data_IF_623687002663
#
_entry.id   IF_623687002663
#
_cell.length_a   1.000
_cell.length_b   1.000
_cell.length_c   1.000
_cell.angle_alpha   90.00
_cell.angle_beta   90.00
_cell.angle_gamma   90.00
#
_symmetry.space_group_name_H-M   'P 1'
#
loop_
_entity.id
_entity.type
_entity.pdbx_description
1 polymer ?
#
# COMPACT_ATOMS: atom_id res chain seq x y z
N UNK A 1 4.29 -7.63 30.22
CA UNK A 1 4.72 -8.72 30.25
C UNK A 1 5.66 -9.37 29.43
N UNK A 2 6.71 -8.74 29.67
CA UNK A 2 8.19 -9.34 28.80
C UNK A 2 9.02 -9.87 29.83
N UNK A 3 8.92 -10.13 30.97
CA UNK A 3 9.40 -10.24 32.10
C UNK A 3 10.38 -11.69 31.69
N UNK A 4 9.76 -12.62 31.06
CA UNK A 4 9.94 -14.12 31.33
C UNK A 4 11.02 -14.36 30.37
N UNK A 5 10.94 -13.90 28.98
CA UNK A 5 11.48 -14.17 27.80
C UNK A 5 13.15 -13.35 27.86
N UNK A 6 13.25 -12.62 28.48
CA UNK A 6 14.44 -12.19 28.45
C UNK A 6 15.42 -12.44 29.32
N UNK A 7 15.06 -13.08 30.18
CA UNK A 7 15.84 -13.80 31.66
C UNK A 7 15.59 -15.09 31.34
N UNK A 8 15.14 -16.00 30.00
CA UNK A 8 15.37 -17.49 30.06
C UNK A 8 16.50 -17.79 29.46
N UNK A 9 17.18 -18.42 30.17
CA UNK A 9 18.91 -18.54 29.56
C UNK A 9 18.85 -20.19 29.01
N UNK A 10 19.26 -19.31 27.40
CA UNK A 10 19.53 -20.09 26.05
C UNK A 10 20.51 -20.87 26.45
N UNK A 11 20.07 -22.33 26.40
CA UNK A 11 20.82 -23.44 26.62
C UNK A 11 21.87 -23.51 25.33
N UNK A 12 21.44 -22.96 24.06
CA UNK A 12 23.10 -22.83 23.15
C UNK A 12 23.95 -22.19 23.68
N UNK A 13 23.65 -20.77 24.59
CA UNK A 13 24.81 -19.64 24.95
C UNK A 13 25.16 -19.72 26.46
N UNK A 14 24.35 -20.62 27.36
CA UNK A 14 24.48 -20.38 28.64
C UNK A 14 24.39 -18.81 29.33
N UNK A 15 23.29 -18.29 28.63
CA UNK A 15 23.26 -16.42 28.82
C UNK A 15 21.72 -16.44 28.18
N UNK A 16 21.46 -15.20 29.11
CA UNK A 16 20.29 -15.00 28.86
C UNK A 16 20.10 -14.24 27.67
N UNK A 17 18.52 -13.83 27.30
CA UNK A 17 18.66 -12.64 25.68
C UNK A 17 18.71 -11.43 26.21
N UNK A 18 18.99 -11.23 27.60
CA UNK A 18 19.41 -10.02 28.02
C UNK A 18 20.96 -9.31 27.93
N UNK A 19 21.38 -10.74 28.42
CA UNK A 19 23.01 -10.26 28.41
C UNK A 19 23.50 -10.65 27.37
N UNK A 20 23.32 -11.08 26.00
CA UNK A 20 23.53 -11.22 24.86
C UNK A 20 23.53 -9.98 24.03
N UNK A 21 22.44 -9.33 24.08
CA UNK A 21 22.08 -8.05 23.77
C UNK A 21 23.05 -6.98 24.21
N UNK A 22 23.10 -6.80 25.15
CA UNK A 22 23.98 -6.12 25.96
C UNK A 22 25.40 -6.27 25.27
N UNK A 23 25.82 -7.39 24.69
CA UNK A 23 27.10 -7.64 24.78
C UNK A 23 27.05 -7.27 22.77
N UNK A 24 25.74 -7.74 22.08
CA UNK A 24 26.13 -7.65 20.74
C UNK A 24 25.56 -6.13 20.65
N UNK A 25 24.81 -5.12 21.53
CA UNK A 25 25.01 -3.97 21.28
C UNK A 25 25.89 -2.93 20.32
N UNK A 26 27.23 -3.21 20.52
CA UNK A 26 28.35 -2.75 19.65
C UNK A 26 28.33 -2.68 18.60
N UNK A 27 27.78 -3.47 18.01
CA UNK A 27 28.08 -4.50 17.14
C UNK A 27 26.61 -4.01 15.82
N UNK A 28 25.78 -3.64 16.57
CA UNK A 28 24.05 -3.31 16.50
C UNK A 28 24.12 -2.34 15.27
N UNK A 29 23.76 -2.34 14.11
CA UNK A 29 23.55 -0.80 13.65
C UNK A 29 22.38 0.00 14.04
N UNK A 30 22.46 1.03 14.16
CA UNK A 30 21.44 2.19 14.76
C UNK A 30 19.96 1.63 13.87
N UNK A 31 18.83 1.61 14.78
CA UNK A 31 17.62 1.27 14.29
C UNK A 31 17.43 2.52 12.84
N UNK A 32 17.10 2.02 11.91
CA UNK A 32 16.80 2.96 10.64
C UNK A 32 15.29 3.68 10.85
N UNK A 33 16.06 5.28 10.26
CA UNK A 33 15.00 6.36 10.51
C UNK A 33 13.54 6.22 9.99
N UNK A 34 13.63 5.08 9.27
CA UNK A 34 12.37 4.57 8.25
C UNK A 34 11.53 3.43 8.98
N UNK A 35 9.97 3.49 9.09
CA UNK A 35 10.09 2.34 10.16
C UNK A 35 9.66 1.18 8.33
N UNK A 36 9.51 0.06 9.22
CA UNK A 36 9.66 -1.47 8.20
C UNK A 36 8.11 -1.28 7.07
N UNK A 37 8.37 -1.08 6.42
CA UNK A 37 6.98 -1.35 5.53
C UNK A 37 6.43 -2.62 5.57
N UNK A 38 5.45 -2.57 6.41
CA UNK A 38 4.43 -3.81 6.59
C UNK A 38 3.03 -3.54 5.33
N UNK A 39 2.97 -3.08 4.57
CA UNK A 39 2.04 -3.23 3.43
C UNK A 39 1.85 -4.62 3.09
N UNK A 40 0.48 -4.76 2.81
CA UNK A 40 0.14 -6.00 1.83
C UNK A 40 0.34 -4.99 0.34
N UNK A 41 1.24 -6.13 -0.38
CA UNK A 41 1.65 -5.83 -1.72
C UNK A 41 0.76 -7.30 -2.67
N UNK A 42 0.16 -6.55 -3.86
CA UNK A 42 -0.14 -6.98 -4.68
C UNK A 42 -0.28 -6.47 -6.40
N UNK A 43 -0.29 -7.09 -7.43
CA UNK A 43 -0.60 -6.52 -8.60
C UNK A 43 -2.21 -6.50 -9.13
N UNK A 44 -2.67 -5.56 -9.78
CA UNK A 44 -3.75 -5.44 -10.37
C UNK A 44 -4.26 -5.02 -11.93
N UNK A 45 -5.00 -5.33 -12.30
CA UNK A 45 -4.78 -5.11 -14.33
C UNK A 45 -6.26 -4.06 -13.85
N UNK A 46 -5.82 -2.36 -14.18
CA UNK A 46 -6.82 -1.79 -14.29
C UNK A 46 -7.93 -2.06 -15.48
N UNK A 47 -8.98 -2.05 -15.03
CA UNK A 47 -10.18 -2.25 -15.66
C UNK A 47 -10.42 -1.25 -16.62
N UNK A 48 -10.78 -1.26 -18.12
CA UNK A 48 -11.01 0.09 -19.19
C UNK A 48 -11.50 1.16 -19.18
N UNK A 49 -12.56 1.11 -17.79
CA UNK A 49 -13.47 1.93 -17.19
C UNK A 49 -12.76 3.12 -16.25
N UNK A 50 -11.26 2.77 -16.04
CA UNK A 50 -10.32 3.19 -15.04
C UNK A 50 -10.41 2.93 -13.84
N UNK A 51 -10.92 2.01 -13.20
CA UNK A 51 -11.00 1.63 -11.68
C UNK A 51 -10.36 -0.05 -12.11
N UNK A 52 -9.78 -0.28 -10.46
CA UNK A 52 -9.14 -1.26 -10.04
C UNK A 52 -10.20 -2.36 -8.96
N UNK A 53 -10.45 -3.75 -8.67
CA UNK A 53 -10.91 -3.81 -7.64
C UNK A 53 -10.20 -4.78 -6.42
N UNK A 54 -10.31 -3.92 -5.59
CA UNK A 54 -9.45 -4.04 -4.01
C UNK A 54 -10.77 -4.69 -2.87
N UNK A 55 -10.62 -5.57 -2.48
CA UNK A 55 -11.56 -6.02 -0.99
C UNK A 55 -12.72 -5.92 -1.70
N UNK A 56 -13.43 -6.07 -2.55
CA UNK A 56 -14.87 -5.94 -2.91
C UNK A 56 -15.15 -4.93 -3.41
N UNK A 57 -14.37 -3.59 -3.33
CA UNK A 57 -14.65 -2.15 -4.03
C UNK A 57 -13.70 -1.79 -4.88
N UNK A 58 -14.64 -0.88 -6.38
CA UNK A 58 -13.84 -0.26 -7.15
C UNK A 58 -13.30 0.89 -6.31
N UNK A 59 -11.84 1.01 -7.06
CA UNK A 59 -11.01 2.57 -6.90
C UNK A 59 -10.66 3.35 -8.20
N UNK A 60 -11.21 4.54 -8.32
CA UNK A 60 -10.44 4.57 -9.62
C UNK A 60 -9.05 4.76 -9.67
N UNK A 61 -8.97 5.07 -11.01
CA UNK A 61 -6.96 5.42 -11.36
C UNK A 61 -6.88 5.99 -12.38
N UNK A 62 -6.07 7.15 -12.40
CA UNK A 62 -5.80 7.54 -13.65
C UNK A 62 -5.69 7.10 -14.84
N UNK A 63 -6.62 7.76 -15.86
CA UNK A 63 -7.10 6.99 -17.05
C UNK A 63 -5.81 6.81 -18.05
N UNK A 64 -4.35 7.12 -17.69
CA UNK A 64 -3.49 6.54 -18.33
C UNK A 64 -2.62 5.09 -18.46
N UNK A 65 -3.52 4.44 -17.09
CA UNK A 65 -3.07 3.12 -16.77
C UNK A 65 -4.18 2.46 -17.02
N UNK A 66 -5.51 3.21 -17.95
CA UNK A 66 -6.22 1.63 -17.93
C UNK A 66 -5.95 0.66 -18.95
N UNK A 67 -6.30 -0.82 -18.62
CA UNK A 67 -5.90 -2.12 -19.24
C UNK A 67 -4.18 -2.14 -18.97
N UNK A 68 -3.56 -1.69 -18.10
CA UNK A 68 -2.47 -1.96 -17.82
C UNK A 68 -2.08 -2.70 -16.15
N UNK A 69 -1.03 -3.34 -15.89
CA UNK A 69 -1.18 -3.55 -14.55
C UNK A 69 -0.62 -2.78 -13.63
N UNK A 70 -0.99 -2.88 -12.44
CA UNK A 70 -0.42 -1.72 -11.17
C UNK A 70 -0.04 -2.56 -10.34
N UNK A 71 0.61 -2.06 -9.64
CA UNK A 71 0.97 -2.79 -8.16
C UNK A 71 0.61 -1.88 -6.98
N UNK A 72 -0.19 -2.54 -6.03
CA UNK A 72 -1.17 -2.28 -5.20
C UNK A 72 -0.14 -1.96 -3.46
N UNK A 73 -0.25 -1.31 -3.05
CA UNK A 73 0.36 -1.74 -1.24
C UNK A 73 -0.89 -0.87 -0.15
N UNK A 74 -1.01 -2.09 0.47
CA UNK A 74 -2.19 -2.03 1.57
C UNK A 74 -1.64 -1.33 2.77
N UNK A 75 -1.76 -0.49 3.69
CA UNK A 75 -1.46 -0.21 4.91
C UNK A 75 -2.09 -0.95 5.79
N UNK A 76 -1.70 -1.21 7.08
CA UNK A 76 -2.30 -1.40 8.40
C UNK A 76 -3.34 -0.18 8.48
N UNK A 77 -2.86 0.80 7.96
CA UNK A 77 -4.08 1.94 8.58
C UNK A 77 -5.41 2.13 7.37
N UNK A 78 -5.33 1.10 6.53
CA UNK A 78 -6.40 0.63 5.84
C UNK A 78 -6.45 1.91 4.59
N UNK A 79 -5.01 2.15 3.96
CA UNK A 79 -4.48 3.04 2.75
C UNK A 79 -4.48 1.84 2.08
N UNK A 80 -4.77 2.08 0.32
CA UNK A 80 -4.35 1.72 -0.59
C UNK A 80 -3.96 2.78 -1.44
N UNK A 81 -2.45 2.40 -1.72
CA UNK A 81 -1.60 3.22 -2.99
C UNK A 81 -1.22 2.19 -4.31
N UNK A 82 -0.96 2.98 -5.38
CA UNK A 82 -1.28 2.33 -6.05
C UNK A 82 -0.32 3.42 -7.37
N UNK A 83 0.68 2.29 -7.35
CA UNK A 83 1.66 2.31 -8.37
C UNK A 83 2.25 1.78 -9.70
N UNK A 84 2.56 3.04 -10.47
CA UNK A 84 2.96 2.17 -12.09
C UNK A 84 4.78 2.64 -12.38
N UNK A 85 5.53 1.83 -12.37
CA UNK A 85 7.02 1.86 -12.89
C UNK A 85 7.44 2.62 -11.31
N UNK A 86 6.99 2.51 -10.23
CA UNK A 86 7.63 2.54 -8.81
C UNK A 86 7.30 4.08 -8.72
N UNK A 87 6.28 4.46 -9.37
CA UNK A 87 5.34 6.14 -8.94
C UNK A 87 4.58 5.86 -8.56
N UNK A 88 4.04 6.47 -7.45
CA UNK A 88 2.38 6.56 -6.67
C UNK A 88 1.79 7.61 -7.82
N UNK A 89 0.69 6.65 -7.94
CA UNK A 89 -0.60 7.44 -9.11
C UNK A 89 -1.18 7.46 -8.35
N UNK A 90 -2.26 6.84 -7.25
CA UNK A 90 -3.04 7.06 -6.74
C UNK A 90 -2.86 6.86 -5.48
N UNK A 91 -3.83 7.20 -4.33
CA UNK A 91 -3.97 7.08 -3.17
C UNK A 91 -5.63 6.99 -2.69
N UNK A 92 -6.36 5.79 -1.62
CA UNK A 92 -7.56 5.88 -1.65
C UNK A 92 -7.37 4.76 0.06
N UNK A 93 -8.80 5.93 0.46
CA UNK A 93 -8.78 4.82 1.65
C UNK A 93 -9.93 3.41 1.69
N UNK A 94 -9.00 2.60 2.10
CA UNK A 94 -10.12 1.25 1.83
C UNK A 94 -11.42 1.32 2.63
N UNK A 95 -12.40 0.90 2.24
CA UNK A 95 -13.76 1.10 2.37
C UNK A 95 -14.16 -0.18 2.93
N UNK A 96 -15.52 -0.34 3.93
CA UNK A 96 -16.06 -1.76 3.86
C UNK A 96 -16.58 -2.27 1.92
N UNK A 97 -16.62 -3.37 2.13
CA UNK A 97 -17.35 -4.22 1.18
C UNK A 97 -18.80 -3.55 0.47
N UNK A 98 -19.67 -3.26 1.44
CA UNK A 98 -20.52 -2.77 1.03
C UNK A 98 -20.81 -1.09 0.65
N UNK A 99 -19.92 -0.71 0.22
CA UNK A 99 -19.30 1.14 -0.06
C UNK A 99 -19.54 1.37 -1.47
N UNK A 100 -18.92 0.02 -2.41
CA UNK A 100 -19.12 -0.06 -3.95
C UNK A 100 -18.13 0.55 -4.74
N UNK A 101 -18.41 1.91 -5.01
CA UNK A 101 -17.16 2.76 -5.50
C UNK A 101 -16.29 3.68 -4.99
N UNK A 102 -15.64 3.97 -5.15
CA UNK A 102 -14.83 5.41 -4.46
C UNK A 102 -13.77 5.68 -5.63
N UNK A 103 -14.45 6.71 -6.54
CA UNK A 103 -13.90 7.80 -7.63
C UNK A 103 -13.36 9.06 -7.13
N UNK A 104 -11.87 9.59 -7.46
CA UNK A 104 -10.97 10.74 -6.98
C UNK A 104 -11.70 11.53 -8.70
N UNK A 105 -12.51 12.80 -8.39
CA UNK A 105 -12.78 13.17 -9.87
C UNK A 105 -11.72 13.50 -10.87
N UNK A 106 -10.68 13.59 -10.64
CA UNK A 106 -9.33 14.27 -10.94
C UNK A 106 -9.17 13.23 -11.96
N UNK A 107 -9.03 11.79 -11.54
CA UNK A 107 -8.90 10.90 -12.29
C UNK A 107 -9.47 10.52 -13.65
N UNK A 108 -10.82 11.60 -14.02
CA UNK A 108 -11.27 11.17 -15.48
C UNK A 108 -11.63 12.61 -16.00
N UNK A 109 -11.17 13.97 -15.01
CA UNK A 109 -11.15 14.94 -15.69
C UNK A 109 -10.44 15.40 -17.01
N UNK A 110 -9.67 14.56 -17.48
CA UNK A 110 -9.53 14.54 -19.00
C UNK A 110 -10.11 14.22 -19.68
N UNK A 111 -10.73 12.61 -19.57
CA UNK A 111 -12.26 11.51 -20.06
C UNK A 111 -13.42 13.25 -20.36
N UNK A 112 -13.00 13.88 -19.53
CA UNK A 112 -14.47 15.21 -19.31
C UNK A 112 -14.77 16.32 -20.50
N UNK A 113 -13.27 16.60 -20.49
CA UNK A 113 -12.76 17.72 -21.37
C UNK A 113 -12.35 17.13 -22.70
N UNK A 114 -12.29 15.56 -22.99
CA UNK A 114 -12.04 15.61 -24.26
C UNK A 114 -13.76 14.78 -24.65
N UNK A 115 -14.68 14.86 -24.05
CA UNK A 115 -15.98 14.34 -24.80
C UNK A 115 -16.86 15.77 -24.64
N UNK A 116 -15.92 16.82 -23.72
CA UNK A 116 -16.76 18.47 -23.88
C UNK A 116 -16.68 18.42 -25.18
N UNK A 117 -15.50 18.43 -26.23
CA UNK A 117 -15.01 18.48 -27.34
C UNK A 117 -15.89 17.53 -28.25
N UNK A 118 -16.25 17.07 -28.26
CA UNK A 118 -17.43 16.07 -29.55
C UNK A 118 -18.62 16.46 -29.55
N UNK A 119 -19.12 17.33 -29.17
CA UNK A 119 -19.92 17.99 -29.84
C UNK A 119 -20.38 19.49 -30.08
N UNK A 120 -21.26 20.44 -30.98
CA UNK A 120 -22.05 20.12 -31.48
C UNK A 120 -22.23 19.77 -33.54
N UNK A 121 -22.30 18.93 -34.26
CA UNK A 121 -22.73 19.50 -35.21
C UNK A 121 -24.18 19.01 -35.42
N UNK A 122 -25.60 19.80 -35.33
CA UNK A 122 -26.46 20.01 -35.63
C UNK A 122 -26.73 19.86 -37.17
#
# INVERSE_FOLDING_TARGET
MADVADRRELRQFRQTPEQRFTQEQEHLQPLPDTDFDTSYFDIRHVSWDGYIEVGGNRYSVPESLCGQPVSIRISLDDELRIYSNEQQMASHRLCSAASGWQTVPEHHAPLWQQVSQVEPEI
#
